data_IF_065011598328
#
_entry.id   IF_065011598328
#
_cell.length_a   1.000
_cell.length_b   1.000
_cell.length_c   1.000
_cell.angle_alpha   90.00
_cell.angle_beta   90.00
_cell.angle_gamma   90.00
#
_symmetry.space_group_name_H-M   'P 1'
#
loop_
_entity.id
_entity.type
_entity.pdbx_description
1 polymer ?
#
# COMPACT_ATOMS: atom_id res chain seq x y z
N UNK A 1 -12.63 -23.32 11.64
CA UNK A 1 -11.76 -22.01 10.19
C UNK A 1 -12.36 -22.08 8.94
N UNK A 2 -13.26 -23.41 8.68
CA UNK A 2 -13.73 -23.51 6.90
C UNK A 2 -14.47 -22.80 6.75
N UNK A 3 -15.60 -22.18 7.33
CA UNK A 3 -16.64 -21.77 7.20
C UNK A 3 -16.67 -19.74 7.02
N UNK A 4 -15.14 -19.42 7.44
CA UNK A 4 -15.12 -18.36 6.81
C UNK A 4 -14.57 -17.70 5.57
N UNK A 5 -14.57 -18.74 5.15
CA UNK A 5 -13.23 -18.98 3.69
C UNK A 5 -14.26 -19.21 2.54
N UNK A 6 -15.42 -20.18 2.71
CA UNK A 6 -16.70 -20.57 2.18
C UNK A 6 -17.64 -19.20 2.19
N UNK A 7 -17.93 -18.58 2.97
CA UNK A 7 -18.67 -16.99 2.99
C UNK A 7 -17.96 -16.17 1.96
N UNK A 8 -16.67 -15.68 2.50
CA UNK A 8 -15.80 -14.61 1.49
C UNK A 8 -15.48 -15.61 -0.11
N UNK A 9 -15.70 -16.74 -0.43
CA UNK A 9 -15.64 -17.13 -1.28
C UNK A 9 -16.86 -17.14 -2.15
N UNK A 10 -18.47 -17.31 -1.49
CA UNK A 10 -19.81 -16.84 -1.96
C UNK A 10 -20.26 -15.82 -1.79
N UNK A 11 -19.48 -15.04 -1.53
CA UNK A 11 -19.58 -13.34 -1.31
C UNK A 11 -18.87 -12.87 -2.86
N UNK A 12 -17.46 -13.45 -2.90
CA UNK A 12 -16.34 -12.97 -3.78
C UNK A 12 -17.82 -13.35 -5.72
N UNK A 13 -18.06 -14.84 -5.42
CA UNK A 13 -19.05 -15.02 -6.73
C UNK A 13 -20.26 -14.50 -6.62
N UNK A 14 -20.73 -14.04 -6.04
CA UNK A 14 -22.43 -13.44 -6.09
C UNK A 14 -21.88 -11.53 -5.90
N UNK A 15 -20.39 -11.05 -5.64
CA UNK A 15 -19.97 -9.91 -6.75
C UNK A 15 -19.94 -10.12 -7.70
N UNK A 16 -18.92 -11.17 -8.47
CA UNK A 16 -18.72 -11.43 -9.82
C UNK A 16 -20.05 -11.84 -10.83
N UNK A 17 -20.47 -12.14 -10.43
CA UNK A 17 -22.03 -12.57 -11.12
C UNK A 17 -22.82 -11.28 -11.53
N UNK A 18 -23.37 -10.43 -10.23
CA UNK A 18 -24.20 -8.85 -9.93
C UNK A 18 -23.11 -8.17 -10.90
N UNK A 19 -22.04 -8.04 -10.69
CA UNK A 19 -20.83 -7.28 -11.88
C UNK A 19 -21.10 -7.66 -13.47
N UNK A 20 -20.99 -9.03 -13.92
CA UNK A 20 -21.19 -9.46 -14.84
C UNK A 20 -22.34 -9.59 -15.83
N UNK A 21 -23.47 -9.53 -14.77
CA UNK A 21 -24.76 -9.41 -14.70
C UNK A 21 -25.22 -7.84 -15.60
N UNK A 22 -24.41 -7.00 -14.49
CA UNK A 22 -24.16 -5.35 -15.33
C UNK A 22 -23.32 -5.05 -16.42
N UNK A 23 -22.52 -5.80 -16.82
CA UNK A 23 -21.74 -5.57 -17.90
C UNK A 23 -21.96 -6.03 -19.16
N UNK A 24 -22.51 -7.20 -18.61
CA UNK A 24 -23.54 -7.75 -19.84
C UNK A 24 -25.00 -7.18 -20.68
N UNK A 25 -25.50 -6.08 -20.23
CA UNK A 25 -26.42 -5.38 -20.76
C UNK A 25 -26.06 -5.06 -21.79
N UNK A 26 -26.80 -4.70 -23.03
CA UNK A 26 -26.85 -4.94 -24.42
C UNK A 26 -26.69 -3.28 -24.97
N UNK A 27 -25.79 -2.88 -25.71
CA UNK A 27 -25.49 -1.53 -25.87
C UNK A 27 -26.63 -0.30 -25.95
N UNK A 28 -28.21 -0.87 -25.79
CA UNK A 28 -29.24 -0.28 -26.55
C UNK A 28 -29.62 0.52 -25.21
N UNK A 29 -29.57 0.70 -24.16
CA UNK A 29 -29.11 1.00 -23.15
C UNK A 29 -28.18 2.61 -22.55
N UNK A 30 -27.72 2.52 -23.91
CA UNK A 30 -26.76 3.70 -23.57
C UNK A 30 -27.47 5.19 -23.70
N UNK A 31 -27.65 5.57 -22.70
CA UNK A 31 -28.00 6.83 -22.05
C UNK A 31 -26.95 7.83 -22.75
N UNK A 32 -27.58 8.94 -23.66
CA UNK A 32 -26.84 10.08 -24.11
C UNK A 32 -26.11 11.10 -23.22
N UNK A 33 -24.90 11.23 -23.03
CA UNK A 33 -24.59 12.53 -21.91
C UNK A 33 -23.76 12.11 -20.86
N UNK A 34 -24.27 12.91 -19.76
CA UNK A 34 -23.58 12.55 -18.21
C UNK A 34 -23.88 11.27 -17.46
N UNK A 35 -24.59 10.72 -18.29
CA UNK A 35 -24.85 9.32 -17.83
C UNK A 35 -23.86 8.13 -18.47
N UNK A 36 -23.70 8.18 -19.62
CA UNK A 36 -22.84 7.15 -20.26
C UNK A 36 -21.83 7.39 -19.71
N UNK A 37 -20.72 8.40 -19.23
CA UNK A 37 -19.59 8.30 -19.18
C UNK A 37 -19.73 7.91 -17.65
N UNK A 38 -20.50 8.08 -16.52
CA UNK A 38 -21.32 7.54 -15.37
C UNK A 38 -21.12 5.71 -15.15
N UNK A 39 -21.82 5.25 -16.52
CA UNK A 39 -21.89 3.78 -16.86
C UNK A 39 -20.61 3.29 -16.96
N UNK A 40 -19.88 3.98 -18.02
CA UNK A 40 -18.65 3.64 -18.46
C UNK A 40 -17.23 3.45 -17.01
N UNK A 41 -17.52 4.29 -16.12
CA UNK A 41 -16.61 4.64 -14.93
C UNK A 41 -17.01 3.61 -13.90
N UNK A 42 -18.32 3.62 -14.26
CA UNK A 42 -17.84 2.00 -13.08
C UNK A 42 -18.19 1.06 -13.21
N UNK A 43 -18.26 0.62 -14.76
CA UNK A 43 -17.57 -0.47 -15.37
C UNK A 43 -16.15 -0.73 -15.54
N UNK A 44 -15.44 -0.04 -15.42
CA UNK A 44 -14.07 0.49 -15.27
C UNK A 44 -14.05 0.69 -13.76
N UNK A 45 -13.99 0.78 -12.99
CA UNK A 45 -14.00 0.57 -11.28
C UNK A 45 -14.49 -0.99 -11.04
N UNK A 46 -15.63 -1.40 -11.74
CA UNK A 46 -15.66 -2.80 -11.05
C UNK A 46 -14.83 -4.04 -11.64
N UNK A 47 -14.40 -3.34 -13.11
CA UNK A 47 -13.36 -4.54 -13.40
C UNK A 47 -11.88 -4.58 -13.12
N UNK A 48 -11.68 -3.18 -12.21
CA UNK A 48 -10.51 -2.75 -11.34
C UNK A 48 -10.65 -3.42 -10.17
N UNK A 49 -11.70 -3.78 -9.60
CA UNK A 49 -12.48 -4.37 -8.30
C UNK A 49 -12.13 -6.02 -8.79
N UNK A 50 -12.35 -6.11 -9.53
CA UNK A 50 -12.38 -7.93 -10.30
C UNK A 50 -10.84 -7.99 -10.33
N UNK A 51 -10.04 -7.38 -11.05
CA UNK A 51 -8.97 -7.94 -10.80
C UNK A 51 -7.84 -7.73 -9.54
N UNK A 52 -7.94 -6.69 -8.69
CA UNK A 52 -7.42 -7.15 -7.36
C UNK A 52 -8.22 -8.19 -6.51
N UNK A 53 -9.11 -8.56 -6.72
CA UNK A 53 -9.70 -9.89 -5.86
C UNK A 53 -8.58 -10.71 -5.58
N UNK A 54 -8.01 -11.41 -6.84
CA UNK A 54 -6.22 -12.23 -6.75
C UNK A 54 -5.68 -11.75 -5.75
N UNK A 55 -5.08 -10.72 -5.98
CA UNK A 55 -4.11 -9.58 -5.10
C UNK A 55 -4.25 -9.18 -4.48
N UNK A 56 -6.14 -9.52 -3.50
CA UNK A 56 -6.34 -9.16 -2.00
C UNK A 56 -5.80 -10.33 -1.71
N UNK A 57 -6.34 -11.80 -2.14
CA UNK A 57 -6.26 -13.13 -1.39
C UNK A 57 -5.07 -13.55 -1.23
N UNK A 58 -3.55 -13.29 -2.16
CA UNK A 58 -2.66 -13.14 -2.40
C UNK A 58 -1.99 -12.41 -1.02
N UNK A 59 -1.99 -10.96 -1.42
CA UNK A 59 -1.71 -10.12 0.16
C UNK A 59 -2.31 -10.92 1.29
N UNK A 60 -3.39 -11.54 1.53
CA UNK A 60 -3.85 -11.64 2.96
C UNK A 60 -3.04 -13.02 3.09
N UNK A 61 -2.64 -13.96 1.83
CA UNK A 61 -1.93 -15.21 2.30
C UNK A 61 -0.81 -14.62 2.72
N UNK A 62 0.07 -13.82 1.86
CA UNK A 62 1.54 -13.85 2.85
C UNK A 62 1.46 -12.73 3.74
N UNK A 63 0.42 -11.95 4.72
CA UNK A 63 0.22 -11.14 6.06
C UNK A 63 0.22 -12.63 6.75
N UNK A 64 -0.64 -13.48 6.48
CA UNK A 64 -1.05 -14.28 7.54
C UNK A 64 0.36 -15.37 7.81
N UNK A 65 0.93 -15.75 6.61
CA UNK A 65 2.31 -15.81 6.89
C UNK A 65 3.11 -15.36 7.63
N UNK A 66 3.32 -13.85 7.22
CA UNK A 66 4.21 -13.17 8.03
C UNK A 66 4.30 -13.11 9.64
N UNK A 67 3.11 -13.11 9.67
CA UNK A 67 2.44 -13.18 11.39
C UNK A 67 2.59 -14.39 11.90
N UNK A 68 2.28 -15.56 11.27
CA UNK A 68 2.78 -16.60 11.52
C UNK A 68 3.98 -16.35 11.66
N UNK A 69 5.13 -16.79 11.14
CA UNK A 69 6.51 -16.30 11.49
C UNK A 69 6.84 -15.97 12.25
N UNK A 70 6.08 -14.46 12.90
CA UNK A 70 6.50 -13.97 13.91
C UNK A 70 6.21 -14.48 15.48
N UNK A 71 4.40 -14.99 14.99
CA UNK A 71 3.94 -15.55 16.12
C UNK A 71 5.00 -16.57 17.19
N UNK A 72 5.23 -17.79 16.00
CA UNK A 72 6.05 -18.74 15.78
C UNK A 72 7.42 -18.65 16.78
N UNK A 73 8.09 -17.54 16.15
CA UNK A 73 9.44 -17.28 17.06
C UNK A 73 9.40 -16.74 17.96
N UNK A 74 8.12 -15.58 18.31
CA UNK A 74 7.55 -14.98 19.70
C UNK A 74 7.50 -16.16 20.82
N UNK A 75 6.74 -17.13 20.64
CA UNK A 75 6.33 -18.50 21.44
C UNK A 75 7.69 -18.93 21.35
N UNK A 76 8.25 -19.81 20.47
CA UNK A 76 9.25 -20.53 20.53
C UNK A 76 10.51 -19.24 21.76
N UNK A 77 10.72 -18.43 21.63
CA UNK A 77 11.72 -17.49 22.47
C UNK A 77 11.14 -17.40 23.92
N UNK A 78 9.85 -17.43 23.55
CA UNK A 78 9.02 -17.03 25.39
C UNK A 78 9.62 -18.83 26.45
N UNK A 79 9.37 -20.02 25.48
CA UNK A 79 9.84 -21.12 25.95
C UNK A 79 11.27 -20.90 26.67
N UNK A 80 12.26 -20.79 25.41
CA UNK A 80 13.85 -20.26 26.09
C UNK A 80 14.16 -19.61 27.08
N UNK A 81 13.19 -18.42 26.97
CA UNK A 81 13.62 -17.58 28.60
C UNK A 81 13.23 -18.39 29.74
N UNK A 82 11.66 -18.69 29.87
CA UNK A 82 11.40 -19.65 30.50
C UNK A 82 11.95 -20.83 31.25
N UNK A 83 12.67 -21.66 30.54
CA UNK A 83 13.76 -22.30 30.63
C UNK A 83 14.67 -22.19 31.33
N UNK A 84 15.49 -20.83 30.88
CA UNK A 84 16.84 -20.38 31.10
C UNK A 84 16.29 -19.52 32.71
N UNK A 85 15.12 -18.72 32.88
CA UNK A 85 14.61 -18.34 34.00
C UNK A 85 14.73 -19.27 35.55
N UNK A 86 14.09 -20.36 35.56
CA UNK A 86 13.91 -21.47 36.51
C UNK A 86 15.87 -21.46 36.69
N UNK A 87 16.64 -21.32 35.89
CA UNK A 87 17.94 -21.66 36.54
C UNK A 87 18.31 -20.28 37.20
N UNK A 88 18.00 -19.26 37.60
CA UNK A 88 18.35 -17.93 38.38
C UNK A 88 17.77 -18.05 39.64
N UNK A 89 18.90 -18.05 40.34
CA UNK A 89 18.97 -17.64 41.60
C UNK A 89 17.97 -16.63 42.15
N UNK A 90 16.87 -16.54 43.14
CA UNK A 90 15.83 -15.54 43.32
C UNK A 90 16.60 -14.39 44.38
N UNK A 91 17.03 -14.11 43.87
CA UNK A 91 18.08 -12.92 44.24
C UNK A 91 17.82 -11.27 44.01
N UNK A 92 18.26 -10.32 44.59
CA UNK A 92 17.71 -8.53 44.18
C UNK A 92 18.18 -8.54 42.93
N UNK A 93 19.06 -9.04 42.61
CA UNK A 93 19.76 -8.69 41.43
C UNK A 93 19.20 -9.29 39.97
N UNK A 94 18.21 -10.54 40.38
CA UNK A 94 17.88 -11.39 39.38
C UNK A 94 16.58 -10.49 38.29
N UNK A 95 16.27 -9.26 38.48
CA UNK A 95 15.12 -8.60 37.83
C UNK A 95 16.45 -8.01 36.64
N UNK A 96 17.36 -7.39 36.38
CA UNK A 96 18.26 -7.20 35.79
C UNK A 96 18.71 -8.22 34.86
N UNK A 97 19.06 -9.51 35.29
CA UNK A 97 19.61 -10.57 34.78
C UNK A 97 18.35 -10.96 33.77
N UNK A 98 16.74 -11.32 34.36
CA UNK A 98 16.24 -11.84 33.78
C UNK A 98 15.64 -11.15 32.89
N UNK A 99 15.93 -9.58 32.44
CA UNK A 99 15.78 -8.52 31.32
C UNK A 99 16.79 -8.68 30.35
N UNK A 100 17.64 -8.94 30.90
CA UNK A 100 18.92 -9.36 29.62
C UNK A 100 19.15 -10.55 29.04
N UNK A 101 18.54 -11.75 29.78
CA UNK A 101 18.26 -13.09 29.14
C UNK A 101 17.06 -12.70 28.31
N UNK A 102 15.92 -11.73 28.69
CA UNK A 102 14.97 -11.68 27.99
C UNK A 102 15.05 -11.01 26.58
N UNK A 103 15.58 -9.93 26.69
CA UNK A 103 16.36 -8.86 25.37
C UNK A 103 17.33 -10.22 24.10
N UNK A 104 18.24 -10.56 25.12
CA UNK A 104 19.60 -11.27 24.10
C UNK A 104 18.76 -12.47 23.21
N UNK A 105 17.64 -13.31 23.80
CA UNK A 105 16.63 -14.38 23.16
C UNK A 105 16.06 -14.11 22.30
N UNK A 106 15.35 -12.95 22.20
CA UNK A 106 14.17 -12.23 21.44
C UNK A 106 15.03 -11.31 20.41
N UNK A 107 16.39 -11.01 20.64
CA UNK A 107 17.17 -10.04 19.68
C UNK A 107 17.65 -11.05 18.53
N UNK A 108 18.56 -12.23 19.34
CA UNK A 108 18.80 -13.25 18.49
C UNK A 108 17.59 -14.48 17.78
N UNK A 109 16.71 -14.90 18.33
CA UNK A 109 15.79 -15.65 17.52
C UNK A 109 14.92 -14.70 16.55
N UNK A 110 14.54 -13.12 16.48
CA UNK A 110 14.57 -12.38 15.42
C UNK A 110 15.32 -11.98 14.81
N UNK A 111 16.32 -12.10 15.20
CA UNK A 111 17.58 -12.25 13.92
C UNK A 111 17.72 -12.95 12.83
N UNK A 112 17.71 -13.98 13.50
CA UNK A 112 17.79 -15.39 13.07
C UNK A 112 16.45 -15.59 11.87
N UNK A 113 15.45 -15.41 12.30
CA UNK A 113 14.23 -15.58 11.49
C UNK A 113 14.53 -14.36 10.46
N UNK A 114 14.69 -13.10 10.45
CA UNK A 114 14.86 -12.52 9.44
C UNK A 114 15.76 -12.25 8.82
N UNK A 115 16.69 -13.03 8.94
CA UNK A 115 18.27 -13.74 8.01
C UNK A 115 17.59 -14.94 7.23
N UNK A 116 16.28 -15.54 7.57
CA UNK A 116 15.99 -16.81 6.91
C UNK A 116 15.14 -16.75 5.18
N UNK A 117 16.14 -17.63 4.18
CA UNK A 117 15.49 -17.19 2.82
C UNK A 117 13.91 -17.25 2.91
N UNK A 118 12.82 -17.76 3.98
CA UNK A 118 11.86 -18.10 3.64
C UNK A 118 11.29 -16.80 4.13
N UNK A 119 11.63 -16.16 5.46
CA UNK A 119 10.87 -14.94 5.70
C UNK A 119 11.39 -13.51 4.74
N UNK A 120 12.40 -13.69 4.15
CA UNK A 120 12.60 -12.57 3.11
C UNK A 120 11.80 -12.64 1.76
N UNK A 121 11.45 -13.99 1.49
CA UNK A 121 10.30 -14.29 0.35
C UNK A 121 9.36 -14.05 0.59
N UNK A 122 8.80 -14.16 1.74
CA UNK A 122 7.80 -13.99 1.92
C UNK A 122 7.01 -12.28 2.20
N UNK A 123 8.29 -11.93 2.91
CA UNK A 123 8.00 -10.63 2.71
C UNK A 123 8.27 -9.98 1.83
N UNK A 124 9.02 -9.83 0.86
CA UNK A 124 9.37 -9.49 -0.64
C UNK A 124 7.99 -9.03 -1.32
N UNK A 125 7.53 -10.72 -1.09
CA UNK A 125 5.61 -10.77 -1.79
C UNK A 125 4.83 -10.21 -1.42
N UNK A 126 4.62 -9.77 0.08
CA UNK A 126 3.46 -9.23 1.00
C UNK A 126 4.20 -8.02 -0.01
N UNK A 127 5.17 -6.93 0.81
CA UNK A 127 5.24 -5.55 0.01
C UNK A 127 5.18 -5.48 -1.34
N UNK A 128 5.14 -6.40 -2.70
CA UNK A 128 4.95 -6.04 -3.69
C UNK A 128 3.64 -6.40 -3.87
N UNK A 129 3.00 -7.26 -3.55
CA UNK A 129 1.41 -7.30 -3.42
C UNK A 129 0.96 -5.99 -3.03
N UNK A 130 1.28 -5.41 -1.62
CA UNK A 130 0.89 -4.30 -1.26
C UNK A 130 0.99 -2.87 -2.25
N UNK A 131 2.12 -2.80 -3.06
CA UNK A 131 2.24 -1.93 -3.64
C UNK A 131 1.48 -2.00 -5.19
N UNK A 132 0.82 -3.40 -5.84
CA UNK A 132 0.12 -3.25 -6.38
C UNK A 132 -1.37 -3.02 -6.73
N UNK A 133 -1.71 -3.55 -5.07
CA UNK A 133 -3.04 -2.92 -4.56
C UNK A 133 -3.30 -1.47 -4.62
N UNK A 134 -1.92 -0.83 -3.73
CA UNK A 134 -2.28 0.43 -4.21
C UNK A 134 -2.00 1.31 -5.02
N UNK A 135 -1.19 0.65 -6.15
CA UNK A 135 -1.70 0.96 -7.60
C UNK A 135 -2.89 0.61 -8.11
N UNK A 136 -3.83 -0.30 -8.26
CA UNK A 136 -4.70 -0.02 -8.22
C UNK A 136 -6.02 0.76 -7.45
N UNK A 137 -5.94 0.92 -6.46
CA UNK A 137 -6.79 1.85 -5.80
C UNK A 137 -6.42 3.25 -6.20
N UNK A 138 -5.18 3.61 -6.66
CA UNK A 138 -4.79 4.73 -6.87
C UNK A 138 -5.84 5.16 -8.50
N UNK A 139 -5.86 3.97 -9.11
CA UNK A 139 -6.41 3.93 -10.33
C UNK A 139 -8.23 3.88 -10.07
N UNK A 140 -8.54 3.09 -9.46
CA UNK A 140 -9.96 3.36 -9.04
C UNK A 140 -10.20 4.71 -8.29
N UNK A 141 -9.42 5.60 -7.19
CA UNK A 141 -9.54 7.16 -6.97
C UNK A 141 -9.55 8.12 -8.27
N UNK A 142 -9.00 8.05 -9.05
CA UNK A 142 -8.51 8.73 -10.58
C UNK A 142 -10.00 8.72 -10.78
N UNK A 143 -10.18 7.79 -11.55
CA UNK A 143 -11.47 6.70 -12.22
C UNK A 143 -13.03 8.27 -11.22
N UNK A 144 -12.84 7.80 -10.11
CA UNK A 144 -13.85 8.53 -8.97
C UNK A 144 -13.89 10.21 -9.45
N UNK A 145 -12.36 10.52 -8.95
CA UNK A 145 -12.55 12.05 -9.34
C UNK A 145 -13.04 12.58 -10.55
N UNK A 146 -12.01 11.83 -11.77
CA UNK A 146 -12.45 12.50 -12.80
C UNK A 146 -14.24 12.68 -13.33
N UNK A 147 -14.29 11.44 -12.44
CA UNK A 147 -16.35 10.93 -12.62
C UNK A 147 -16.87 12.37 -11.57
N UNK A 148 -16.24 12.73 -10.92
CA UNK A 148 -16.85 13.99 -9.75
C UNK A 148 -16.31 15.06 -10.35
N UNK A 149 -15.73 15.21 -11.93
CA UNK A 149 -14.93 16.80 -12.17
C UNK A 149 -14.16 17.14 -11.40
N UNK A 150 -13.72 16.29 -10.96
CA UNK A 150 -12.54 17.02 -9.75
C UNK A 150 -11.24 16.34 -10.04
N UNK A 151 -10.45 17.64 -9.92
CA UNK A 151 -9.02 17.42 -10.12
C UNK A 151 -8.32 15.85 -9.58
N UNK A 152 -7.55 15.09 -10.45
CA UNK A 152 -6.37 14.06 -10.20
C UNK A 152 -5.55 14.99 -9.71
N UNK A 153 -4.37 13.96 -8.49
CA UNK A 153 -3.16 14.30 -8.15
C UNK A 153 -2.27 14.13 -9.34
N UNK A 154 -2.36 13.52 -10.47
CA UNK A 154 -1.21 14.37 -11.64
C UNK A 154 -1.50 15.70 -12.38
N UNK A 155 -3.14 15.89 -12.21
CA UNK A 155 -3.53 17.47 -12.69
C UNK A 155 -3.17 18.07 -11.72
N UNK A 156 -2.93 18.23 -10.63
CA UNK A 156 -2.53 19.38 -9.52
C UNK A 156 -0.89 18.91 -10.05
N UNK A 157 -0.24 18.15 -10.04
CA UNK A 157 1.10 18.12 -10.19
C UNK A 157 1.85 18.75 -11.27
N UNK A 158 0.95 18.93 -12.19
CA UNK A 158 0.99 19.77 -13.44
C UNK A 158 1.03 20.67 -13.31
N UNK A 159 -0.09 21.01 -12.47
CA UNK A 159 -0.82 22.94 -11.83
C UNK A 159 0.51 23.77 -11.72
N UNK A 160 0.76 22.48 -10.40
CA UNK A 160 2.37 22.80 -10.07
C UNK A 160 3.49 23.13 -10.47
N UNK A 161 3.74 22.70 -11.48
CA UNK A 161 5.15 22.57 -12.57
C UNK A 161 4.94 23.52 -13.42
N UNK A 162 3.77 24.35 -13.97
CA UNK A 162 2.98 25.12 -14.74
C UNK A 162 3.88 26.13 -13.82
N UNK A 163 3.05 26.47 -12.94
CA UNK A 163 3.05 27.76 -11.47
C UNK A 163 4.59 27.49 -11.45
N UNK A 164 5.77 26.84 -11.31
CA UNK A 164 6.59 27.14 -10.80
C UNK A 164 7.36 27.27 -12.18
N UNK A 165 7.49 27.16 -12.82
CA UNK A 165 8.20 27.09 -14.41
C UNK A 165 7.61 28.80 -14.47
N UNK A 166 6.38 29.30 -14.74
CA UNK A 166 5.91 30.62 -14.55
C UNK A 166 6.27 31.76 -13.76
N UNK A 167 6.65 31.17 -12.28
CA UNK A 167 7.07 32.04 -11.23
C UNK A 167 8.78 32.10 -12.07
N UNK A 168 9.41 30.82 -12.09
CA UNK A 168 11.03 31.37 -13.02
C UNK A 168 10.83 31.94 -13.90
N UNK A 169 9.86 32.04 -14.63
CA UNK A 169 10.23 32.94 -16.44
C UNK A 169 9.83 34.46 -15.64
N UNK A 170 8.51 34.60 -14.33
CA UNK A 170 8.63 35.72 -14.35
C UNK A 170 10.03 36.80 -12.90
N UNK A 171 10.31 35.71 -12.37
CA UNK A 171 11.95 36.45 -11.74
C UNK A 171 12.64 36.54 -12.93
N UNK A 172 13.13 35.84 -13.95
CA UNK A 172 13.82 35.97 -14.67
C UNK A 172 13.61 37.61 -15.73
N UNK A 173 12.63 37.85 -15.67
CA UNK A 173 12.00 39.13 -16.31
C UNK A 173 12.04 40.26 -15.44
N UNK A 174 12.01 40.17 -13.76
CA UNK A 174 12.33 40.94 -12.93
C UNK A 174 13.29 41.46 -12.56
N UNK A 175 14.62 40.00 -12.80
CA UNK A 175 16.10 40.70 -12.50
C UNK A 175 16.41 41.83 -13.43
N UNK A 176 16.89 42.83 -13.12
CA UNK A 176 17.19 44.36 -13.62
C UNK A 176 18.10 43.42 -14.74
N UNK A 177 17.86 44.24 -16.18
CA UNK A 177 18.94 44.23 -17.31
C UNK A 177 20.15 45.12 -16.50
N UNK A 178 21.18 44.51 -16.40
CA UNK A 178 22.20 45.04 -16.26
C UNK A 178 22.31 46.41 -17.21
N UNK A 179 22.29 47.43 -16.81
CA UNK A 179 22.09 48.82 -17.35
C UNK A 179 24.04 48.85 -17.77
N UNK A 180 24.38 48.61 -18.96
CA UNK A 180 25.65 48.74 -19.13
C UNK A 180 25.82 49.88 -19.86
N UNK A 181 26.62 50.47 -18.58
CA UNK A 181 26.57 52.06 -18.23
C UNK A 181 27.91 52.38 -19.42
N UNK A 182 27.41 52.72 -20.87
CA UNK A 182 28.42 53.04 -21.79
C UNK A 182 28.83 53.78 -21.16
N UNK A 183 30.00 54.26 -20.65
CA UNK A 183 30.74 55.65 -20.13
C UNK A 183 31.21 56.03 -21.69
N UNK A 184 30.95 56.89 -22.13
CA UNK A 184 31.31 57.97 -22.92
C UNK A 184 32.55 58.56 -22.36
N UNK A 185 33.60 57.98 -23.10
CA UNK A 185 34.94 58.89 -23.13
C UNK A 185 34.54 60.25 -23.87
N UNK A 186 34.86 61.04 -23.27
CA UNK A 186 34.98 62.36 -24.13
C UNK A 186 36.55 63.37 -23.53
#
# INVERSE_FOLDING_TARGET
MDNMFDYYKHTSMFWNDMISMMSSKPASLTAVGPLRNFTENIKKISQELIESNQEIVDFNTYLMEYYKQLGETWADSQKKVMSKISEIPQDTESTEAYKRIWIDMFENDFTQLFDTESFSKNYNKLVSTEMQLLKRWNTIMDIMLKSANMPTKEEIDEIYQELFNLKKKIKKLDSPKKRRDVESDS
#
